data_IF_660328268515
#
_entry.id   IF_660328268515
#
_cell.length_a   1.000
_cell.length_b   1.000
_cell.length_c   1.000
_cell.angle_alpha   90.00
_cell.angle_beta   90.00
_cell.angle_gamma   90.00
#
_symmetry.space_group_name_H-M   'P 1'
#
loop_
_entity.id
_entity.type
_entity.pdbx_description
1 polymer ?
#
# COMPACT_ATOMS: atom_id res chain seq x y z
N UNK A 1 16.14 -6.96 -3.57
CA UNK A 1 14.88 -6.34 -1.87
C UNK A 1 13.78 -6.05 -3.01
N UNK A 2 12.81 -6.37 -2.69
CA UNK A 2 11.47 -6.17 -3.78
C UNK A 2 10.52 -5.22 -3.12
N UNK A 3 9.94 -4.06 -3.80
CA UNK A 3 8.93 -2.75 -4.01
C UNK A 3 8.21 -3.53 -3.98
N UNK A 4 6.81 -2.78 -3.24
CA UNK A 4 5.44 -3.43 -3.78
C UNK A 4 4.51 -1.94 -4.26
N UNK A 5 3.85 -1.92 -5.56
CA UNK A 5 3.17 -0.82 -5.63
C UNK A 5 1.78 -1.62 -4.73
N UNK A 6 1.04 -0.21 -4.23
CA UNK A 6 -0.07 0.43 -3.10
C UNK A 6 -1.20 0.64 -4.23
N UNK A 7 -2.29 -0.72 -4.03
CA UNK A 7 -3.72 -0.04 -4.43
C UNK A 7 -4.79 0.38 -3.57
N UNK A 8 -5.54 0.67 -4.06
CA UNK A 8 -7.18 0.93 -3.33
C UNK A 8 -8.35 0.00 -4.10
N UNK A 9 -8.33 -0.57 -3.45
CA UNK A 9 -9.69 -1.58 -3.77
C UNK A 9 -9.48 -2.77 -4.55
N UNK A 10 -8.59 -2.70 -5.38
CA UNK A 10 -8.26 -3.27 -6.47
C UNK A 10 -6.95 -3.13 -7.45
N UNK A 11 -6.33 -4.11 -7.84
CA UNK A 11 -5.20 -3.80 -8.84
C UNK A 11 -5.47 -3.74 -10.01
N UNK A 12 -5.65 -1.95 -9.95
CA UNK A 12 -5.87 -1.66 -11.56
C UNK A 12 -5.22 0.29 -11.38
N UNK A 13 -4.83 0.34 -12.25
CA UNK A 13 -3.83 1.43 -12.80
C UNK A 13 -4.33 2.46 -12.22
N UNK A 14 -5.96 2.74 -12.45
CA UNK A 14 -6.35 3.62 -11.52
C UNK A 14 -7.25 3.60 -10.39
N UNK A 15 -6.40 2.67 -9.40
CA UNK A 15 -6.03 2.52 -8.04
C UNK A 15 -5.26 2.80 -7.54
N UNK A 16 -4.07 2.41 -7.94
CA UNK A 16 -2.66 2.88 -7.58
C UNK A 16 -2.60 4.62 -7.22
N UNK A 17 -2.04 3.84 -5.78
CA UNK A 17 -1.98 4.91 -4.67
C UNK A 17 -0.24 5.52 -4.61
N UNK A 18 0.79 4.12 -4.50
CA UNK A 18 2.20 4.76 -4.38
C UNK A 18 2.67 3.52 -5.33
N UNK A 19 3.96 3.78 -5.67
CA UNK A 19 4.53 2.74 -6.63
C UNK A 19 5.97 2.83 -6.00
N UNK A 20 6.26 1.13 -5.79
CA UNK A 20 7.48 0.60 -5.18
C UNK A 20 7.81 1.54 -3.62
N UNK A 21 6.49 0.87 -3.24
CA UNK A 21 6.71 1.04 -1.61
C UNK A 21 7.54 0.35 -1.02
N UNK A 22 8.62 0.60 -0.13
CA UNK A 22 9.46 -0.14 0.69
C UNK A 22 8.73 -0.39 2.05
N UNK A 23 8.12 0.18 2.57
CA UNK A 23 7.77 0.02 3.68
C UNK A 23 5.69 -0.12 4.48
N UNK A 24 5.43 -0.80 4.74
CA UNK A 24 3.96 -0.61 4.79
C UNK A 24 3.68 -1.21 6.91
N UNK A 25 3.09 0.40 7.20
CA UNK A 25 3.20 0.13 8.77
C UNK A 25 1.35 0.20 8.76
N UNK A 26 0.90 -0.39 9.49
CA UNK A 26 -0.47 -0.87 9.74
C UNK A 26 -0.33 -0.28 11.01
N UNK A 27 -1.61 0.70 11.62
CA UNK A 27 -1.74 0.71 12.98
C UNK A 27 -3.64 1.15 13.22
N UNK A 28 -3.99 1.05 14.21
CA UNK A 28 -5.48 0.18 14.86
C UNK A 28 -6.32 0.98 13.69
N UNK A 29 -6.12 2.35 13.03
CA UNK A 29 -7.26 3.19 12.48
C UNK A 29 -6.48 3.01 11.02
N UNK A 30 -5.21 3.36 10.82
CA UNK A 30 -4.26 4.35 9.57
C UNK A 30 -3.38 2.85 8.65
N UNK A 31 -3.27 2.89 7.93
CA UNK A 31 -2.00 2.75 6.80
C UNK A 31 -1.21 3.37 6.45
N UNK A 32 0.28 3.28 6.92
CA UNK A 32 1.34 4.42 6.38
C UNK A 32 2.15 3.82 5.45
N UNK A 33 1.97 3.94 4.32
CA UNK A 33 3.07 3.48 3.47
C UNK A 33 4.39 4.24 2.72
N UNK A 34 5.35 4.25 2.48
CA UNK A 34 6.56 4.95 2.42
C UNK A 34 7.56 4.10 1.24
N UNK A 35 8.15 5.03 0.46
CA UNK A 35 9.11 4.66 -0.59
C UNK A 35 10.62 4.43 -0.06
N UNK A 36 11.38 4.14 -0.93
CA UNK A 36 12.68 4.41 -0.40
C UNK A 36 12.93 5.69 -0.69
N UNK A 37 12.20 6.89 -1.98
CA UNK A 37 12.59 7.95 -2.33
C UNK A 37 12.30 8.65 -1.63
N UNK A 38 12.10 8.28 -0.20
CA UNK A 38 11.00 9.76 0.75
C UNK A 38 9.97 9.97 0.60
N UNK A 39 9.28 9.54 -0.25
CA UNK A 39 7.63 9.30 -0.25
C UNK A 39 6.63 8.89 0.31
N UNK A 40 6.00 9.38 1.04
CA UNK A 40 5.29 8.55 2.34
C UNK A 40 3.61 9.26 1.93
N UNK A 41 2.74 8.30 2.59
CA UNK A 41 1.06 8.47 2.15
C UNK A 41 0.36 7.87 3.91
N UNK A 42 -0.23 8.77 4.58
CA UNK A 42 -1.32 8.19 5.31
C UNK A 42 -2.65 7.86 4.92
N UNK A 43 -2.77 6.72 5.31
CA UNK A 43 -4.39 6.43 4.52
C UNK A 43 -5.34 5.69 5.89
N UNK A 44 -5.73 6.96 6.57
CA UNK A 44 -6.76 6.58 7.59
C UNK A 44 -7.75 5.78 7.07
N UNK A 45 -8.63 4.88 8.05
CA UNK A 45 -9.64 4.15 7.78
C UNK A 45 -9.49 3.04 7.00
N UNK A 46 -8.45 3.11 6.25
CA UNK A 46 -8.17 1.42 5.61
C UNK A 46 -7.56 0.78 6.33
N UNK A 47 -7.45 -0.76 5.48
CA UNK A 47 -6.73 -1.99 5.86
C UNK A 47 -5.99 -2.19 5.23
N UNK A 48 -5.13 -3.59 5.23
CA UNK A 48 -4.83 -4.20 4.16
C UNK A 48 -5.75 -5.90 4.20
N UNK A 49 -5.81 -5.23 2.70
CA UNK A 49 -6.90 -6.19 2.43
C UNK A 49 -6.06 -7.60 1.62
N UNK A 50 -5.16 -7.50 1.10
CA UNK A 50 -3.99 -8.33 0.19
C UNK A 50 -2.86 -7.99 0.06
N UNK A 51 -1.92 -9.17 0.38
CA UNK A 51 -0.62 -8.73 -0.12
C UNK A 51 -0.27 -10.11 -1.10
N UNK A 52 0.69 -9.39 -2.15
CA UNK A 52 1.14 -11.08 -3.19
C UNK A 52 2.11 -10.43 -3.06
N UNK A 53 3.30 -10.90 -2.55
CA UNK A 53 4.18 -11.58 -2.17
C UNK A 53 5.08 -11.79 -3.45
N UNK A 54 4.51 -12.62 -4.76
CA UNK A 54 5.07 -12.96 -5.99
C UNK A 54 5.02 -11.81 -7.02
N UNK A 55 3.87 -11.00 -7.07
CA UNK A 55 3.93 -10.12 -7.78
C UNK A 55 3.96 -8.60 -7.53
N UNK A 56 4.51 -8.49 -6.06
CA UNK A 56 4.97 -7.65 -5.75
C UNK A 56 3.93 -6.39 -4.78
N UNK A 57 2.84 -6.47 -4.66
CA UNK A 57 1.52 -5.63 -4.42
C UNK A 57 0.72 -5.58 -3.10
N UNK A 58 0.26 -4.86 -2.88
CA UNK A 58 -0.52 -4.52 -1.67
C UNK A 58 -1.81 -3.94 -2.11
N UNK A 59 -2.77 -4.76 -2.21
CA UNK A 59 -4.42 -3.81 -1.79
C UNK A 59 -5.07 -3.56 -0.21
N UNK A 60 -5.20 -2.66 -0.38
CA UNK A 60 -6.34 -1.94 0.76
C UNK A 60 -7.70 -1.36 0.61
N UNK A 61 -8.18 -1.81 1.72
CA UNK A 61 -9.94 -1.32 1.29
C UNK A 61 -10.55 -0.69 2.99
N UNK A 62 -10.78 0.26 2.40
CA UNK A 62 -11.90 0.85 3.64
C UNK A 62 -12.62 0.26 4.62
N UNK A 63 -12.17 0.77 6.02
CA UNK A 63 -12.99 -0.26 6.84
C UNK A 63 -14.55 0.50 6.45
#
# INVERSE_FOLDING_TARGET
MCLSNVYLDEKKQDKLVIEEASQVIVDDANVHVQTIFGESKNLEGYYVSEVNLMENYVILRKK
#
